data_IF_062261114137
#
_entry.id   IF_062261114137
#
_cell.length_a   1.000
_cell.length_b   1.000
_cell.length_c   1.000
_cell.angle_alpha   90.00
_cell.angle_beta   90.00
_cell.angle_gamma   90.00
#
_symmetry.space_group_name_H-M   'P 1'
#
loop_
_entity.id
_entity.type
_entity.pdbx_description
1 polymer ?
#
# COMPACT_ATOMS: atom_id res chain seq x y z
N UNK A 1 3.22 -39.77 9.07
CA UNK A 1 2.39 -38.75 9.64
C UNK A 1 2.55 -37.88 8.10
N UNK A 2 0.95 -37.22 7.56
CA UNK A 2 0.84 -36.98 6.66
C UNK A 2 0.85 -35.45 6.48
N UNK A 3 0.85 -34.72 5.72
CA UNK A 3 1.46 -32.96 5.81
C UNK A 3 0.09 -32.94 4.55
N UNK A 4 -0.59 -31.81 4.99
CA UNK A 4 -1.23 -30.94 4.13
C UNK A 4 -1.14 -29.50 4.09
N UNK A 5 -1.24 -28.60 3.06
CA UNK A 5 -1.44 -27.03 3.12
C UNK A 5 -2.74 -27.02 2.78
N UNK A 6 -3.20 -26.34 3.20
CA UNK A 6 -4.65 -25.33 3.29
C UNK A 6 -4.83 -24.51 2.11
N UNK A 7 -4.76 -24.20 0.81
CA UNK A 7 -5.28 -23.29 0.17
C UNK A 7 -6.55 -22.79 0.14
N UNK A 8 -6.66 -21.37 0.09
CA UNK A 8 -8.49 -21.15 0.13
C UNK A 8 -8.46 -19.84 -0.84
N UNK A 9 -9.09 -19.30 -1.67
CA UNK A 9 -8.66 -18.45 -2.86
C UNK A 9 -7.93 -17.91 -3.44
N UNK A 10 -7.05 -19.04 -3.75
CA UNK A 10 -5.36 -18.95 -4.03
C UNK A 10 -4.26 -18.61 -3.59
N UNK A 11 -4.62 -18.44 -2.25
CA UNK A 11 -3.98 -18.30 -1.08
C UNK A 11 -3.54 -19.52 -0.32
N UNK A 12 -2.02 -19.78 0.40
CA UNK A 12 -1.90 -20.26 1.75
C UNK A 12 -2.67 -19.90 2.53
N UNK A 13 -3.48 -20.80 3.53
CA UNK A 13 -4.20 -20.23 4.25
C UNK A 13 -3.83 -21.30 5.44
N UNK A 14 -3.19 -22.52 5.46
CA UNK A 14 -2.70 -23.50 6.65
C UNK A 14 -2.04 -24.09 6.61
N UNK A 15 -1.41 -25.20 7.19
CA UNK A 15 -0.41 -26.53 7.50
C UNK A 15 -0.89 -27.21 8.14
N UNK A 16 -1.72 -28.51 7.99
CA UNK A 16 -2.37 -29.22 8.52
C UNK A 16 -1.38 -30.54 8.70
N UNK A 17 -1.12 -31.30 10.13
CA UNK A 17 -0.29 -32.54 10.27
C UNK A 17 -1.38 -33.48 10.61
N UNK A 18 -1.38 -34.90 10.25
CA UNK A 18 -2.19 -35.62 10.18
C UNK A 18 -1.97 -37.24 10.02
N UNK A 19 -2.26 -38.48 11.09
CA UNK A 19 -1.95 -39.46 10.84
C UNK A 19 -2.76 -40.00 9.26
N UNK A 20 -4.07 -39.20 9.31
CA UNK A 20 -5.40 -40.12 8.39
C UNK A 20 -4.87 -39.06 6.55
N UNK A 21 -5.59 -39.89 5.82
CA UNK A 21 -6.24 -38.82 4.52
C UNK A 21 -6.98 -38.28 5.25
N UNK A 22 -6.69 -36.81 4.19
CA UNK A 22 -7.32 -35.42 3.87
C UNK A 22 -8.03 -35.09 2.69
N UNK A 23 -9.37 -35.96 2.35
CA UNK A 23 -10.13 -35.84 0.81
C UNK A 23 -11.01 -34.93 1.00
N UNK A 24 -10.29 -33.28 0.80
CA UNK A 24 -11.31 -32.08 1.01
C UNK A 24 -10.90 -31.65 0.15
N UNK A 25 -11.53 -30.30 -0.36
CA UNK A 25 -11.47 -29.59 -1.20
C UNK A 25 -10.45 -28.28 -1.03
N UNK A 26 -9.59 -27.40 -0.92
CA UNK A 26 -8.70 -27.10 -0.89
C UNK A 26 -7.45 -27.31 -0.45
N UNK A 27 -7.12 -28.95 0.38
CA UNK A 27 -6.10 -29.59 1.22
C UNK A 27 -5.00 -30.19 -0.03
N UNK A 28 -4.22 -29.72 0.15
CA UNK A 28 -2.99 -30.36 -1.03
C UNK A 28 -1.87 -31.54 -0.32
N UNK A 29 -1.65 -32.37 -0.39
CA UNK A 29 -0.88 -33.08 0.17
C UNK A 29 0.61 -33.02 -0.42
N UNK A 30 1.70 -32.73 0.49
CA UNK A 30 3.50 -32.21 0.57
C UNK A 30 3.82 -33.15 1.15
N UNK A 31 4.78 -33.49 0.36
CA UNK A 31 6.09 -34.81 0.84
C UNK A 31 6.37 -34.32 1.96
N UNK A 32 6.89 -32.91 2.91
CA UNK A 32 7.72 -32.52 3.69
C UNK A 32 7.01 -31.23 4.04
N UNK A 33 7.21 -30.66 5.71
CA UNK A 33 6.50 -29.63 5.90
C UNK A 33 7.31 -28.31 5.16
N UNK A 34 6.40 -27.33 4.85
CA UNK A 34 6.68 -26.11 4.46
C UNK A 34 6.93 -24.67 4.99
N UNK A 35 6.05 -24.91 6.78
CA UNK A 35 6.25 -24.40 7.74
C UNK A 35 4.95 -23.13 7.76
N UNK A 36 4.97 -22.48 8.39
CA UNK A 36 3.72 -21.60 8.47
C UNK A 36 4.31 -20.08 7.42
N UNK A 37 5.59 -19.93 7.54
CA UNK A 37 6.31 -18.46 7.17
C UNK A 37 5.40 -17.96 6.03
N UNK A 38 4.66 -18.97 5.00
CA UNK A 38 4.27 -19.19 3.88
C UNK A 38 2.50 -18.43 3.80
N UNK A 39 1.89 -18.20 5.05
CA UNK A 39 0.49 -18.37 5.16
C UNK A 39 0.09 -17.12 4.85
N UNK A 40 -1.06 -16.80 3.66
CA UNK A 40 -0.82 -15.23 3.31
C UNK A 40 -0.54 -15.13 2.20
N UNK A 41 0.21 -15.65 1.46
CA UNK A 41 1.32 -16.06 0.10
C UNK A 41 0.56 -17.06 -0.72
N UNK A 42 0.02 -15.87 -2.13
CA UNK A 42 -0.59 -16.46 -3.12
C UNK A 42 0.15 -18.01 -3.37
N UNK A 43 -0.77 -18.85 -3.56
CA UNK A 43 -0.36 -20.37 -4.37
C UNK A 43 -0.03 -20.69 -5.11
N UNK A 44 1.34 -21.08 -5.99
CA UNK A 44 1.15 -20.92 -7.43
C UNK A 44 1.66 -22.89 -8.27
N UNK A 45 0.95 -23.30 -6.87
CA UNK A 45 1.39 -25.10 -7.43
C UNK A 45 1.91 -25.63 -6.96
N UNK A 46 2.80 -26.73 -7.22
CA UNK A 46 3.55 -27.70 -6.59
C UNK A 46 4.78 -27.35 -7.75
N UNK A 47 6.43 -27.51 -7.04
CA UNK A 47 7.56 -27.93 -8.34
C UNK A 47 7.35 -29.08 -8.31
N UNK A 48 8.42 -29.36 -9.02
CA UNK A 48 8.85 -31.06 -9.58
C UNK A 48 9.02 -31.62 -8.24
N UNK A 49 9.44 -31.22 -7.41
CA UNK A 49 9.60 -32.44 -6.29
C UNK A 49 8.28 -32.18 -5.34
N UNK A 50 6.93 -31.51 -5.82
CA UNK A 50 5.79 -31.71 -4.48
C UNK A 50 5.64 -30.26 -3.85
N UNK A 51 6.85 -29.55 -3.33
CA UNK A 51 6.49 -28.71 -2.36
C UNK A 51 5.93 -27.26 -3.01
N UNK A 52 5.51 -26.60 -2.17
CA UNK A 52 4.55 -25.75 -2.45
C UNK A 52 4.89 -24.45 -3.14
N UNK A 53 4.81 -24.03 -4.43
CA UNK A 53 5.34 -22.74 -5.11
C UNK A 53 4.91 -21.66 -4.36
N UNK A 54 5.03 -20.15 -3.91
CA UNK A 54 4.49 -19.58 -3.25
C UNK A 54 5.21 -17.96 -3.84
N UNK A 55 3.93 -17.25 -4.54
CA UNK A 55 4.15 -15.94 -5.03
C UNK A 55 4.88 -15.20 -3.87
N UNK A 56 5.08 -13.88 -4.16
CA UNK A 56 5.80 -12.61 -3.58
C UNK A 56 4.76 -12.56 -2.20
N UNK A 57 5.49 -12.18 -0.84
CA UNK A 57 4.18 -11.63 -0.18
C UNK A 57 3.31 -10.60 -1.04
N UNK A 58 1.72 -10.59 -0.82
CA UNK A 58 1.16 -9.52 -0.94
C UNK A 58 1.87 -8.14 -0.33
N UNK A 59 2.49 -7.03 -1.19
CA UNK A 59 1.97 -5.73 -0.71
C UNK A 59 1.11 -4.84 -0.43
N UNK A 60 1.01 -4.67 0.74
CA UNK A 60 -0.64 -4.06 0.72
C UNK A 60 -0.72 -2.76 -0.78
N UNK A 61 -1.68 -2.77 -0.88
CA UNK A 61 -1.93 -1.84 -2.01
C UNK A 61 -1.74 -0.42 -1.53
N UNK A 62 -0.59 0.32 -1.69
CA UNK A 62 -0.72 1.63 -1.13
C UNK A 62 -1.65 2.56 -1.97
N UNK A 63 -1.72 2.21 -3.03
CA UNK A 63 -2.97 3.01 -4.06
C UNK A 63 -1.43 4.30 -4.70
N UNK A 64 -2.24 5.77 -4.75
CA UNK A 64 -1.07 7.13 -5.05
C UNK A 64 -1.42 7.53 -3.64
N UNK A 65 -0.53 7.14 -3.04
CA UNK A 65 -0.30 7.65 -1.26
C UNK A 65 1.33 7.75 -1.50
N UNK A 66 1.32 9.25 -0.74
CA UNK A 66 2.57 9.86 -0.65
C UNK A 66 3.17 10.29 0.47
N UNK A 67 4.20 10.17 0.98
CA UNK A 67 4.87 10.74 2.13
C UNK A 67 4.29 12.29 2.36
N UNK A 68 3.94 12.57 3.63
CA UNK A 68 3.96 14.65 4.01
C UNK A 68 5.25 15.15 3.44
N UNK A 69 6.30 14.91 3.29
CA UNK A 69 7.72 15.95 3.37
C UNK A 69 7.70 15.65 1.22
N UNK A 70 6.83 14.23 0.86
CA UNK A 70 6.91 14.58 -0.62
C UNK A 70 5.57 15.44 -1.46
N UNK A 71 4.83 15.26 -0.36
CA UNK A 71 3.69 16.53 -0.99
C UNK A 71 3.90 17.87 -1.05
N UNK A 72 4.50 18.30 0.42
CA UNK A 72 4.76 19.77 0.46
C UNK A 72 6.08 19.54 -1.06
N UNK A 73 6.66 18.61 -1.27
CA UNK A 73 7.87 19.16 -2.30
C UNK A 73 7.50 19.39 -4.18
N UNK A 74 6.11 18.42 -3.61
CA UNK A 74 5.60 19.08 -5.00
C UNK A 74 5.18 20.59 -5.66
N UNK A 75 5.37 21.00 -4.02
CA UNK A 75 4.71 22.92 -4.94
C UNK A 75 5.98 23.70 -5.21
N UNK A 76 7.33 22.62 -5.14
CA UNK A 76 8.50 23.60 -6.33
C UNK A 76 9.02 24.43 -5.34
N UNK A 77 8.92 25.81 -6.29
CA UNK A 77 9.01 26.92 -5.67
C UNK A 77 8.13 27.50 -4.42
N UNK A 78 6.99 27.08 -4.60
CA UNK A 78 5.94 28.06 -3.89
C UNK A 78 6.00 27.51 -2.40
N UNK A 79 6.72 26.01 -2.03
CA UNK A 79 6.84 25.17 -1.14
C UNK A 79 7.59 26.45 0.49
N UNK A 80 7.84 27.28 0.16
CA UNK A 80 8.73 27.86 1.14
C UNK A 80 7.70 29.14 1.40
N UNK A 81 7.50 29.64 0.79
CA UNK A 81 6.05 30.63 0.45
C UNK A 81 4.58 30.21 1.34
N UNK A 82 4.06 28.86 0.87
CA UNK A 82 2.84 28.34 1.28
C UNK A 82 3.75 27.78 3.32
N UNK A 83 4.51 27.53 3.39
CA UNK A 83 4.84 26.99 4.37
C UNK A 83 4.69 28.44 5.72
N UNK A 84 5.39 29.44 5.16
CA UNK A 84 5.71 30.87 5.74
C UNK A 84 4.24 31.66 6.46
N UNK A 85 3.49 31.60 5.29
CA UNK A 85 2.33 31.64 5.09
C UNK A 85 1.16 31.61 6.69
N UNK A 86 1.20 32.66 6.93
CA UNK A 86 0.08 32.84 8.52
C UNK A 86 -1.33 33.19 8.42
N UNK A 87 -1.60 33.47 7.23
CA UNK A 87 -3.24 33.13 6.90
C UNK A 87 -3.78 32.39 7.50
N UNK A 88 -4.82 32.51 8.15
CA UNK A 88 -5.46 31.35 8.84
C UNK A 88 -5.94 29.79 7.78
N UNK A 89 -6.59 30.56 6.97
CA UNK A 89 -6.31 29.30 6.16
C UNK A 89 -5.70 28.39 5.32
N UNK A 90 -4.90 28.94 4.87
CA UNK A 90 -3.66 28.09 4.69
C UNK A 90 -2.52 27.77 5.63
N UNK A 91 -2.40 28.10 7.11
CA UNK A 91 -2.37 27.77 8.25
C UNK A 91 -3.30 26.43 8.58
N UNK A 92 -4.61 26.38 8.43
CA UNK A 92 -5.29 25.29 8.36
C UNK A 92 -5.04 23.99 7.12
N UNK A 93 -4.49 24.41 5.83
CA UNK A 93 -4.59 23.25 5.21
C UNK A 93 -3.12 22.38 5.46
N UNK A 94 -2.06 23.45 5.70
CA UNK A 94 -0.67 22.56 6.09
C UNK A 94 -0.84 22.29 7.35
N UNK A 95 -1.69 22.49 8.55
CA UNK A 95 -1.55 21.95 9.86
C UNK A 95 -2.33 20.40 9.66
N UNK A 96 -3.39 20.40 8.83
CA UNK A 96 -4.36 19.48 8.45
C UNK A 96 -3.35 18.31 7.64
N UNK A 97 -2.36 18.08 6.82
CA UNK A 97 -1.56 17.21 5.94
C UNK A 97 -0.56 17.20 6.83
N UNK A 98 -0.14 18.06 7.81
CA UNK A 98 1.17 17.41 8.40
C UNK A 98 0.78 16.72 9.32
N UNK A 99 -0.05 16.41 10.33
CA UNK A 99 -0.63 15.55 10.83
C UNK A 99 -1.13 14.35 10.43
N UNK A 100 -0.99 13.96 9.14
CA UNK A 100 -1.34 12.65 8.43
C UNK A 100 -0.06 11.67 8.39
N UNK A 101 -0.56 10.84 8.70
CA UNK A 101 0.52 9.75 8.23
C UNK A 101 1.06 9.84 6.64
N UNK A 102 0.00 9.80 5.59
CA UNK A 102 0.18 10.16 4.36
C UNK A 102 -0.56 11.31 3.55
N UNK A 103 -0.58 11.54 2.62
CA UNK A 103 -1.61 12.17 1.44
C UNK A 103 -1.51 11.15 0.86
N UNK A 104 -2.93 11.34 0.61
CA UNK A 104 -3.72 9.98 -0.59
C UNK A 104 -3.74 11.26 -1.76
N UNK A 105 -3.42 10.89 -2.81
CA UNK A 105 -3.90 11.84 -4.10
C UNK A 105 -4.93 11.52 -4.68
N UNK A 106 -5.61 10.53 -4.32
CA UNK A 106 -6.89 9.90 -4.63
C UNK A 106 -8.34 10.77 -3.66
N UNK A 107 -7.24 11.13 -2.68
CA UNK A 107 -8.95 11.81 -1.46
C UNK A 107 -9.43 12.93 -2.15
N UNK A 108 -10.77 12.73 -2.29
CA UNK A 108 -11.87 13.99 -3.09
C UNK A 108 -11.70 15.20 -2.49
N UNK A 109 -11.37 15.53 -1.11
CA UNK A 109 -11.07 16.51 -0.42
C UNK A 109 -9.70 17.68 -0.70
N UNK A 110 -8.51 16.57 -1.52
CA UNK A 110 -7.24 17.32 -1.92
C UNK A 110 -7.67 18.33 -2.57
N UNK A 111 -8.34 18.04 -3.52
CA UNK A 111 -8.73 19.76 -4.80
C UNK A 111 -8.73 20.43 -3.63
N UNK A 112 -9.93 20.51 -2.87
CA UNK A 112 -10.68 21.69 -2.09
C UNK A 112 -9.59 22.46 -1.21
N UNK A 113 -8.59 21.62 -0.56
CA UNK A 113 -7.25 22.10 0.26
C UNK A 113 -6.15 22.78 -0.49
N UNK A 114 -6.30 21.97 -2.03
CA UNK A 114 -5.22 22.83 -2.79
C UNK A 114 -5.83 24.48 -3.46
N UNK A 115 -7.16 24.60 -3.64
CA UNK A 115 -7.79 25.69 -4.09
C UNK A 115 -7.60 26.46 -2.90
N UNK A 116 -7.41 26.41 -1.45
CA UNK A 116 -7.20 27.56 -0.51
C UNK A 116 -5.91 27.86 -0.73
N UNK A 117 -4.93 26.95 -1.10
CA UNK A 117 -3.01 27.66 -1.15
C UNK A 117 -3.17 28.61 -2.42
N UNK A 118 -4.01 28.28 -3.88
CA UNK A 118 -4.21 28.96 -5.01
C UNK A 118 -4.73 30.23 -4.54
N UNK A 119 -5.67 30.44 -4.11
CA UNK A 119 -7.24 31.17 -3.72
C UNK A 119 -5.97 32.52 -2.88
N UNK A 120 -5.28 32.11 -2.08
CA UNK A 120 -4.37 32.64 -1.06
C UNK A 120 -3.12 33.43 -2.44
N UNK A 121 -3.26 33.09 -3.55
CA UNK A 121 -2.10 33.31 -3.99
C UNK A 121 -0.99 33.17 -4.33
N UNK A 122 -0.53 31.86 -3.82
CA UNK A 122 0.57 30.91 -4.33
C UNK A 122 0.12 30.45 -5.64
N UNK A 123 1.47 30.22 -6.71
CA UNK A 123 1.38 30.08 -7.72
C UNK A 123 1.49 28.21 -7.96
N UNK A 124 0.98 27.50 -7.18
CA UNK A 124 0.83 26.19 -7.56
C UNK A 124 -0.03 25.55 -8.88
N UNK A 125 -0.19 24.34 -9.33
CA UNK A 125 -0.17 24.22 -10.23
C UNK A 125 -1.28 22.73 -9.65
N UNK A 126 -2.30 22.42 -8.93
CA UNK A 126 -3.27 21.62 -8.54
C UNK A 126 -3.25 20.13 -9.53
N UNK A 127 -2.99 20.45 -10.62
CA UNK A 127 -3.12 19.20 -11.60
C UNK A 127 -2.00 18.28 -11.53
N UNK A 128 -0.78 19.43 -11.65
CA UNK A 128 0.31 18.45 -12.01
C UNK A 128 0.58 17.86 -10.07
N UNK A 129 0.21 18.83 -9.54
CA UNK A 129 0.47 18.14 -7.75
C UNK A 129 -0.30 16.63 -7.51
N UNK A 130 -1.83 16.46 -8.24
CA UNK A 130 -2.32 15.48 -8.01
C UNK A 130 -1.63 14.61 -9.25
N UNK A 131 -1.82 14.72 -10.36
CA UNK A 131 -1.78 14.38 -11.51
C UNK A 131 -0.44 13.52 -11.80
N UNK A 132 0.56 13.78 -11.30
CA UNK A 132 2.00 13.18 -11.00
C UNK A 132 1.84 11.79 -10.61
N UNK A 133 2.23 10.85 -11.41
CA UNK A 133 2.67 9.62 -11.16
C UNK A 133 3.49 9.51 -9.85
N UNK A 134 2.98 8.96 -9.17
CA UNK A 134 3.57 8.29 -7.34
C UNK A 134 5.50 7.88 -7.27
N UNK A 135 6.46 8.31 -7.51
CA UNK A 135 7.92 8.55 -7.72
C UNK A 135 7.99 6.83 -6.26
N UNK A 136 9.14 6.21 -6.28
CA UNK A 136 9.50 5.27 -5.46
C UNK A 136 10.25 5.81 -4.06
N UNK A 137 10.37 6.98 -4.45
CA UNK A 137 11.34 8.03 -3.27
C UNK A 137 9.97 8.54 -2.47
N UNK A 138 8.73 8.83 -2.98
CA UNK A 138 7.73 9.48 -2.28
C UNK A 138 6.64 8.38 -1.37
N UNK A 139 6.94 7.29 -1.62
CA UNK A 139 6.42 6.16 -0.99
C UNK A 139 6.54 6.23 0.90
N UNK A 140 5.58 6.40 1.33
CA UNK A 140 5.34 6.50 2.49
C UNK A 140 6.06 5.29 3.65
#
# INVERSE_FOLDING_TARGET
MTIYIFVQNGVLAGVQRTTGVIDAEGYVQVPEDPGTDGIGRPYLGLNGAGMPMLGPVPSPDLGRRISVGAFYDRFGAAKWAILADETPTVRAVVRDASVRKWIDLDNPDLPAGLAILHDAGHDIDAQAIVGQPVAAEERP
#
